data_IF_286962237638
#
_entry.id   IF_286962237638
#
_cell.length_a   1.000
_cell.length_b   1.000
_cell.length_c   1.000
_cell.angle_alpha   90.00
_cell.angle_beta   90.00
_cell.angle_gamma   90.00
#
_symmetry.space_group_name_H-M   'P 1'
#
loop_
_entity.id
_entity.type
_entity.pdbx_description
1 polymer ?
#
# COMPACT_ATOMS: atom_id res chain seq x y z
N UNK A 1 -16.58 11.10 16.53
CA UNK A 1 -15.06 11.78 17.22
C UNK A 1 -15.12 13.26 16.44
N UNK A 2 -14.46 13.63 16.79
CA UNK A 2 -13.96 14.95 16.46
C UNK A 2 -12.65 15.16 15.34
N UNK A 3 -12.65 15.57 14.49
CA UNK A 3 -11.83 15.82 12.90
C UNK A 3 -10.17 15.72 13.45
N UNK A 4 -9.46 15.24 13.26
CA UNK A 4 -8.26 15.29 13.59
C UNK A 4 -7.69 16.31 12.67
N UNK A 5 -6.74 17.28 13.54
CA UNK A 5 -6.34 18.36 13.42
C UNK A 5 -5.27 18.30 11.86
N UNK A 6 -4.80 19.21 11.09
CA UNK A 6 -3.81 19.25 9.83
C UNK A 6 -2.15 18.47 10.94
N UNK A 7 -1.79 19.29 12.21
CA UNK A 7 -1.03 18.14 13.04
C UNK A 7 -0.68 16.76 12.88
N UNK A 8 -1.86 16.50 14.03
CA UNK A 8 -2.45 15.24 14.29
C UNK A 8 -2.30 14.11 12.75
N UNK A 9 -3.00 14.71 11.90
CA UNK A 9 -3.17 14.24 10.81
C UNK A 9 -1.89 14.14 10.08
N UNK A 10 -0.46 15.04 10.07
CA UNK A 10 0.66 15.01 10.06
C UNK A 10 1.37 13.93 10.50
N UNK A 11 1.21 13.74 11.89
CA UNK A 11 2.39 12.90 13.10
C UNK A 11 0.93 11.53 12.40
N UNK A 12 0.15 11.12 12.04
CA UNK A 12 -0.29 9.72 11.95
C UNK A 12 -0.22 9.31 10.52
N UNK A 13 0.17 10.26 9.86
CA UNK A 13 0.62 10.14 8.63
C UNK A 13 1.93 9.64 8.10
N UNK A 14 2.99 10.20 8.80
CA UNK A 14 4.47 10.10 8.72
C UNK A 14 4.98 9.04 8.77
N UNK A 15 4.48 8.01 9.67
CA UNK A 15 4.89 6.53 9.11
C UNK A 15 4.90 5.85 7.83
N UNK A 16 4.03 6.69 6.72
CA UNK A 16 4.13 5.50 5.60
C UNK A 16 3.96 7.17 4.56
N UNK A 17 4.00 8.07 4.46
CA UNK A 17 4.32 9.00 3.68
C UNK A 17 5.54 8.87 2.85
N UNK A 18 6.12 8.54 3.02
CA UNK A 18 7.10 8.38 2.35
C UNK A 18 7.72 6.99 0.94
N UNK A 19 6.51 5.98 1.83
CA UNK A 19 6.39 4.79 0.65
C UNK A 19 5.90 5.33 -0.07
N UNK A 20 6.05 4.15 -1.18
CA UNK A 20 5.70 4.58 -2.65
C UNK A 20 4.05 4.04 -2.45
N UNK A 21 3.21 4.97 -3.69
CA UNK A 21 2.22 4.99 -3.80
C UNK A 21 1.46 4.20 -3.78
N UNK A 22 1.75 2.88 -4.02
CA UNK A 22 1.40 1.47 -4.38
C UNK A 22 1.26 1.22 -2.92
N UNK A 23 2.21 0.77 -1.80
CA UNK A 23 2.40 0.78 -0.51
C UNK A 23 1.12 1.75 0.11
N UNK A 24 0.87 3.15 -0.04
CA UNK A 24 0.37 3.74 0.89
C UNK A 24 -1.20 3.19 0.50
N UNK A 25 -1.87 3.05 -0.93
CA UNK A 25 -2.89 2.65 -1.04
C UNK A 25 -3.29 1.14 -0.87
N UNK A 26 -2.53 0.50 -0.31
CA UNK A 26 -2.99 -0.92 -0.03
C UNK A 26 -2.97 -0.57 1.84
N UNK A 27 -2.28 0.20 2.38
CA UNK A 27 -2.44 0.69 3.57
C UNK A 27 -3.97 1.11 4.12
N UNK A 28 -4.28 1.79 2.99
CA UNK A 28 -5.17 3.08 3.40
C UNK A 28 -6.31 2.17 3.40
N UNK A 29 -6.35 1.13 2.34
CA UNK A 29 -7.74 0.20 2.52
C UNK A 29 -7.76 -1.00 3.34
N UNK A 30 -6.66 -1.65 4.10
CA UNK A 30 -6.50 -2.35 5.02
C UNK A 30 -6.52 -1.88 6.22
N UNK A 31 -6.34 -0.52 6.45
CA UNK A 31 -6.78 0.31 8.04
C UNK A 31 -8.24 0.23 8.06
N UNK A 32 -9.01 -0.08 7.61
CA UNK A 32 -10.64 -0.08 7.51
C UNK A 32 -10.46 -1.87 8.21
N UNK A 33 -9.91 -2.72 8.27
CA UNK A 33 -10.33 -4.16 8.50
C UNK A 33 -8.86 -4.45 9.50
N UNK A 34 -8.79 -3.52 10.91
CA UNK A 34 -7.97 -3.99 11.84
C UNK A 34 -7.89 -5.03 12.63
N UNK A 35 -8.90 -5.54 12.90
CA UNK A 35 -8.73 -7.23 13.05
C UNK A 35 -8.48 -8.24 11.93
N UNK A 36 -8.87 -8.32 11.05
CA UNK A 36 -8.19 -8.86 9.84
C UNK A 36 -6.34 -8.94 9.78
N UNK A 37 -6.40 -7.50 9.93
CA UNK A 37 -4.32 -7.52 10.10
C UNK A 37 -4.20 -7.97 11.12
N UNK A 38 -4.83 -8.10 12.30
CA UNK A 38 -4.31 -9.01 13.44
C UNK A 38 -3.90 -10.26 12.84
N UNK A 39 -5.18 -10.81 12.29
CA UNK A 39 -5.65 -12.22 12.07
C UNK A 39 -4.28 -13.02 10.92
N UNK A 40 -3.91 -11.72 9.91
CA UNK A 40 -3.09 -11.51 8.94
C UNK A 40 -1.67 -11.70 9.45
N UNK A 41 -1.32 -11.45 10.58
CA UNK A 41 0.10 -11.73 10.92
C UNK A 41 0.15 -12.81 11.37
N UNK A 42 -0.94 -13.28 12.21
CA UNK A 42 -1.04 -14.68 13.24
C UNK A 42 -0.93 -15.67 12.11
N UNK A 43 -1.33 -15.49 10.60
CA UNK A 43 -1.60 -16.06 9.57
C UNK A 43 0.09 -16.49 9.64
N UNK A 44 0.38 -15.48 9.07
CA UNK A 44 2.03 -14.75 8.29
C UNK A 44 3.17 -16.00 9.53
N UNK A 45 2.51 -15.82 10.65
CA UNK A 45 3.28 -16.65 11.93
C UNK A 45 3.10 -18.44 11.44
N UNK A 46 2.37 -18.79 11.33
CA UNK A 46 2.03 -19.95 11.36
C UNK A 46 2.69 -20.38 10.30
N UNK A 47 2.17 -20.04 9.11
CA UNK A 47 2.63 -20.09 7.85
C UNK A 47 4.19 -20.66 7.50
N UNK A 48 5.02 -20.02 8.64
CA UNK A 48 6.55 -20.01 8.68
C UNK A 48 6.47 -21.66 8.53
N UNK A 49 5.96 -22.27 9.62
CA UNK A 49 5.81 -23.43 9.99
C UNK A 49 4.88 -24.58 9.61
N UNK A 50 3.95 -24.29 8.88
CA UNK A 50 2.59 -24.81 8.44
C UNK A 50 2.52 -23.88 6.88
N UNK A 51 3.37 -24.71 5.88
CA UNK A 51 3.20 -23.52 4.47
C UNK A 51 1.86 -24.56 3.54
N UNK A 52 1.58 -25.11 3.74
CA UNK A 52 0.27 -25.85 3.79
C UNK A 52 -1.02 -24.77 3.65
N UNK A 53 -1.02 -24.00 4.69
CA UNK A 53 -1.93 -23.35 5.50
C UNK A 53 -2.40 -22.18 4.80
N UNK A 54 -3.70 -22.33 4.50
CA UNK A 54 -4.14 -21.20 3.54
C UNK A 54 -4.50 -20.18 3.73
N UNK A 55 -4.80 -18.47 3.74
CA UNK A 55 -5.32 -17.57 3.48
C UNK A 55 -6.78 -18.05 4.21
N UNK A 56 -7.36 -17.10 4.91
CA UNK A 56 -8.88 -16.77 5.29
C UNK A 56 -9.18 -16.49 3.87
N UNK A 57 -10.26 -17.13 2.79
CA UNK A 57 -11.18 -16.74 2.00
C UNK A 57 -11.75 -15.40 2.05
N UNK A 58 -12.52 -15.26 3.37
CA UNK A 58 -13.42 -14.42 3.74
C UNK A 58 -12.75 -12.97 4.13
N UNK A 59 -11.25 -12.83 3.77
CA UNK A 59 -10.63 -11.57 4.23
C UNK A 59 -10.96 -10.76 3.45
N UNK A 60 -10.89 -9.17 3.81
CA UNK A 60 -10.84 -8.54 2.66
C UNK A 60 -9.44 -8.48 1.47
N UNK A 61 -9.69 -8.21 -0.01
CA UNK A 61 -8.99 -8.46 -0.67
C UNK A 61 -7.49 -6.99 -0.24
N UNK A 62 -7.54 -6.50 0.01
CA UNK A 62 -6.68 -5.58 1.07
C UNK A 62 -5.73 -6.47 1.87
N UNK A 63 -6.52 -6.74 2.55
CA UNK A 63 -5.76 -7.69 3.65
C UNK A 63 -4.78 -8.90 2.94
N UNK A 64 -5.68 -9.83 2.45
CA UNK A 64 -4.70 -10.89 1.08
C UNK A 64 -3.46 -9.96 0.31
N UNK A 65 -3.90 -8.76 0.00
CA UNK A 65 -2.51 -8.38 -0.65
C UNK A 65 -1.98 -8.58 0.17
N UNK A 66 -2.13 -7.44 1.30
CA UNK A 66 -1.15 -7.34 2.14
C UNK A 66 -0.17 -8.38 2.96
N UNK A 67 -0.57 -10.01 2.80
CA UNK A 67 0.46 -11.07 2.60
C UNK A 67 1.84 -10.93 2.00
N UNK A 68 1.50 -10.39 0.58
CA UNK A 68 3.09 -10.10 -0.22
C UNK A 68 3.66 -9.14 0.87
N UNK A 69 3.22 -8.57 1.94
CA UNK A 69 4.11 -7.28 2.54
C UNK A 69 4.19 -7.60 4.31
N UNK A 70 4.57 -8.73 4.67
CA UNK A 70 5.16 -9.01 6.00
C UNK A 70 5.43 -7.68 6.88
N UNK A 71 6.37 -7.00 6.28
CA UNK A 71 6.85 -5.87 7.59
C UNK A 71 6.17 -4.68 7.83
N UNK A 72 5.09 -4.53 6.63
CA UNK A 72 3.94 -3.99 6.63
C UNK A 72 2.93 -4.56 7.36
N UNK A 73 2.16 -5.78 7.46
CA UNK A 73 1.53 -6.12 8.12
C UNK A 73 2.37 -5.98 9.77
N UNK A 74 3.22 -6.59 10.04
CA UNK A 74 3.96 -6.83 11.38
C UNK A 74 3.62 -5.04 11.94
N UNK A 75 4.17 -4.06 10.76
CA UNK A 75 3.91 -2.85 11.76
C UNK A 75 2.64 -2.37 11.89
N UNK A 76 1.19 -2.42 11.21
CA UNK A 76 0.00 -2.38 11.40
C UNK A 76 -0.71 -3.24 12.57
N UNK A 77 -0.10 -4.58 12.89
CA UNK A 77 -0.74 -5.61 13.60
C UNK A 77 0.00 -5.11 15.08
N UNK A 78 1.38 -4.51 14.71
CA UNK A 78 1.89 -4.03 16.17
C UNK A 78 1.47 -2.86 16.35
N UNK A 79 1.10 -1.94 16.13
CA UNK A 79 0.41 -1.10 16.80
C UNK A 79 -1.54 -0.66 16.11
N UNK A 80 -2.02 -1.57 16.63
CA UNK A 80 -3.64 -1.87 16.34
C UNK A 80 -4.34 -0.07 16.78
N UNK A 81 -3.74 0.77 17.61
CA UNK A 81 -4.61 1.92 17.72
C UNK A 81 -4.19 3.02 16.43
N UNK A 82 -2.56 2.91 16.45
CA UNK A 82 -2.69 3.82 15.16
C UNK A 82 -3.32 3.24 13.55
N UNK A 83 -3.09 1.91 13.58
CA UNK A 83 -4.05 1.65 12.59
C UNK A 83 -5.32 1.54 12.28
N UNK A 84 -6.29 1.57 13.07
CA UNK A 84 -7.67 1.93 13.62
C UNK A 84 -8.14 3.35 13.46
N UNK A 85 -7.34 4.77 14.06
CA UNK A 85 -6.98 5.66 14.09
C UNK A 85 -6.82 6.17 12.53
N UNK A 86 -5.65 5.42 11.83
CA UNK A 86 -5.90 5.57 10.31
C UNK A 86 -6.95 5.21 9.77
N UNK A 87 -7.91 4.38 9.46
CA UNK A 87 -8.63 3.78 9.09
C UNK A 87 -10.31 4.62 9.63
N UNK A 88 -10.38 5.13 10.76
CA UNK A 88 -11.01 6.30 11.34
C UNK A 88 -10.94 7.20 10.29
N UNK A 89 -9.88 8.39 10.25
CA UNK A 89 -9.34 9.17 9.83
C UNK A 89 -9.87 9.27 8.22
N UNK A 90 -9.22 7.93 7.59
CA UNK A 90 -9.88 7.64 6.05
C UNK A 90 -11.22 7.66 6.01
N UNK A 91 -12.25 6.75 6.71
CA UNK A 91 -13.39 6.82 6.87
C UNK A 91 -14.16 8.26 6.63
N UNK A 92 -13.51 9.14 7.46
CA UNK A 92 -14.00 10.66 7.49
C UNK A 92 -13.56 11.63 7.02
N UNK A 93 -12.18 11.54 7.05
CA UNK A 93 -11.11 13.06 6.82
C UNK A 93 -10.60 12.79 5.49
N UNK A 94 -10.94 11.33 4.68
CA UNK A 94 -9.87 10.92 3.53
C UNK A 94 -9.22 12.07 2.70
N UNK A 95 -9.26 13.20 2.12
CA UNK A 95 -8.80 13.98 1.38
C UNK A 95 -8.08 14.27 2.19
N UNK A 96 -7.94 15.28 3.94
CA UNK A 96 -7.12 15.73 4.55
C UNK A 96 -5.95 14.64 4.91
N UNK A 97 -6.52 13.50 5.08
CA UNK A 97 -5.21 12.41 5.38
C UNK A 97 -4.46 12.69 4.16
N UNK A 98 -4.98 12.44 2.81
CA UNK A 98 -3.88 12.51 1.40
C UNK A 98 -3.37 13.94 1.38
N UNK A 99 -3.84 14.93 1.97
CA UNK A 99 -3.26 16.40 1.82
C UNK A 99 -2.26 16.07 2.75
N UNK A 100 -2.15 15.69 4.29
CA UNK A 100 -1.40 15.73 4.96
C UNK A 100 -0.25 14.95 4.82
N UNK A 101 -0.19 13.68 3.91
CA UNK A 101 1.06 13.09 2.91
C UNK A 101 1.72 14.00 1.99
N UNK A 102 0.84 14.45 1.24
CA UNK A 102 1.40 15.62 0.22
C UNK A 102 2.13 16.78 1.26
N UNK A 103 2.00 17.37 1.92
CA UNK A 103 2.51 18.40 2.92
C UNK A 103 3.92 17.39 3.36
N UNK A 104 3.87 16.50 3.96
CA UNK A 104 4.79 15.57 4.61
C UNK A 104 6.36 15.40 2.98
N UNK A 105 5.39 15.38 2.14
CA UNK A 105 6.49 14.49 0.81
C UNK A 105 7.06 15.77 0.46
N UNK A 106 6.39 16.79 0.20
CA UNK A 106 7.00 18.34 -0.05
C UNK A 106 7.90 18.54 0.69
N UNK A 107 7.89 18.57 1.69
CA UNK A 107 8.62 18.71 3.01
C UNK A 107 9.86 17.83 2.58
N UNK A 108 10.09 16.97 2.36
CA UNK A 108 10.70 15.74 2.34
C UNK A 108 11.57 15.80 1.45
N UNK A 109 10.70 16.28 -0.26
CA UNK A 109 11.77 16.71 -0.81
C UNK A 109 12.55 18.00 -1.12
N UNK A 110 11.45 19.19 -0.44
CA UNK A 110 12.38 20.57 -0.39
C UNK A 110 13.54 20.32 0.64
N UNK A 111 13.56 19.56 1.80
CA UNK A 111 14.81 19.31 2.54
C UNK A 111 15.96 18.40 1.93
N UNK A 112 15.65 17.86 0.84
CA UNK A 112 16.32 16.95 0.71
C UNK A 112 16.38 14.99 1.64
N UNK A 113 15.41 14.82 1.67
CA UNK A 113 14.78 13.67 2.77
C UNK A 113 14.89 12.54 1.95
N UNK A 114 13.73 12.73 0.94
CA UNK A 114 13.45 12.11 -0.18
C UNK A 114 13.67 12.73 -1.44
N UNK A 115 14.78 11.52 -2.17
CA UNK A 115 14.98 11.93 -3.92
C UNK A 115 15.00 10.43 -4.83
N UNK A 116 15.01 10.32 -5.95
CA UNK A 116 15.10 9.46 -6.66
C UNK A 116 16.58 9.22 -6.84
N UNK A 117 16.27 7.29 -6.60
CA UNK A 117 17.42 6.78 -6.44
C UNK A 117 17.51 5.33 -7.21
N UNK A 118 17.86 4.18 -6.83
CA UNK A 118 17.94 2.71 -7.49
C UNK A 118 16.43 2.33 -6.66
N UNK A 119 16.14 2.65 -5.81
CA UNK A 119 15.01 1.60 -5.50
C UNK A 119 13.36 2.70 -5.56
N UNK A 120 13.61 3.92 -5.58
CA UNK A 120 12.52 4.62 -5.76
C UNK A 120 12.38 5.74 -6.90
N UNK A 121 11.65 6.03 -7.30
CA UNK A 121 11.35 7.01 -8.41
C UNK A 121 10.68 8.39 -7.51
N UNK A 122 11.44 9.64 -7.55
CA UNK A 122 10.25 10.76 -6.82
C UNK A 122 9.57 11.58 -7.91
N UNK A 123 8.81 11.83 -8.63
CA UNK A 123 8.54 13.39 -9.42
C UNK A 123 6.88 13.51 -8.84
N UNK A 124 6.87 15.31 -9.49
CA UNK A 124 5.92 15.54 -9.40
C UNK A 124 5.04 15.98 -10.25
N UNK A 125 3.75 15.54 -10.32
CA UNK A 125 2.88 15.60 -11.74
C UNK A 125 1.35 16.52 -10.78
N UNK A 126 1.23 17.57 -11.16
CA UNK A 126 -0.11 18.39 -10.93
C UNK A 126 0.45 19.07 -9.49
N UNK A 127 1.58 19.40 -8.99
CA UNK A 127 1.84 19.74 -7.65
C UNK A 127 1.76 18.61 -7.11
N UNK A 128 1.54 17.61 -7.12
CA UNK A 128 1.55 16.43 -6.38
C UNK A 128 3.26 15.56 -6.16
N UNK A 129 3.45 15.30 -5.42
CA UNK A 129 4.83 14.65 -5.37
C UNK A 129 4.83 12.93 -5.25
N UNK A 130 4.71 12.23 -6.34
CA UNK A 130 4.22 10.81 -6.93
C UNK A 130 6.19 10.12 -6.17
N UNK A 131 5.53 9.22 -5.67
CA UNK A 131 6.60 7.91 -5.11
C UNK A 131 6.42 6.75 -5.99
N UNK A 132 7.31 6.38 -6.53
CA UNK A 132 6.95 4.83 -7.24
C UNK A 132 8.72 3.97 -6.87
N UNK A 133 8.10 3.10 -7.33
CA UNK A 133 9.35 1.57 -7.66
C UNK A 133 10.24 2.39 -8.69
N UNK A 134 11.20 2.07 -8.55
CA UNK A 134 12.09 2.76 -9.78
C UNK A 134 12.39 1.79 -10.72
N UNK A 135 12.45 0.49 -9.91
CA UNK A 135 12.14 -1.10 -10.83
C UNK A 135 10.64 -1.33 -11.04
N UNK A 136 9.75 -1.42 -11.45
CA UNK A 136 8.75 -1.93 -11.82
C UNK A 136 8.18 -3.15 -11.44
N UNK A 137 9.08 -4.21 -11.29
CA UNK A 137 9.37 -5.23 -10.56
C UNK A 137 9.49 -5.13 -9.28
N UNK A 138 9.75 -4.64 -8.61
CA UNK A 138 10.75 -4.12 -7.12
C UNK A 138 10.01 -3.44 -6.33
N UNK A 139 9.25 -3.65 -5.21
CA UNK A 139 8.57 -2.32 -4.08
C UNK A 139 10.09 -2.65 -2.97
N UNK A 140 10.97 -1.53 -2.51
CA UNK A 140 11.18 -1.51 -1.37
C UNK A 140 10.25 -0.85 -0.23
N UNK A 141 10.24 -0.85 0.39
CA UNK A 141 9.27 -0.84 1.64
C UNK A 141 10.66 0.45 2.73
N UNK A 142 10.30 1.99 2.73
CA UNK A 142 11.21 2.50 3.53
C UNK A 142 11.47 2.23 4.87
N UNK A 143 12.23 2.69 5.45
CA UNK A 143 12.38 2.56 7.19
C UNK A 143 13.11 4.37 7.44
N UNK A 144 12.59 5.18 8.87
CA UNK A 144 12.96 6.05 8.46
C UNK A 144 12.03 6.73 9.75
N UNK A 145 12.77 7.45 10.88
CA UNK A 145 12.04 8.01 12.09
C UNK A 145 10.74 8.99 11.74
N UNK A 146 9.96 8.43 11.94
CA UNK A 146 8.73 9.36 11.60
C UNK A 146 8.19 10.95 12.15
N UNK A 147 9.24 10.79 13.23
CA UNK A 147 9.27 12.43 14.43
C UNK A 147 10.21 13.18 12.66
N UNK A 148 11.02 12.73 11.77
CA UNK A 148 11.75 13.88 11.03
C UNK A 148 11.24 14.54 10.40
N UNK A 149 9.74 14.03 9.87
CA UNK A 149 8.89 15.11 9.14
C UNK A 149 7.76 15.49 9.48
N UNK A 150 7.67 15.68 10.71
CA UNK A 150 6.91 16.61 11.31
C UNK A 150 7.25 17.29 12.54
N UNK A 151 8.13 16.94 13.82
CA UNK A 151 8.41 17.01 14.80
C UNK A 151 9.77 18.21 14.39
N UNK A 152 9.57 19.49 15.18
CA UNK A 152 10.20 21.05 14.82
C UNK A 152 11.38 20.01 15.89
N UNK A 153 12.83 20.21 15.29
CA UNK A 153 14.07 20.41 15.52
C UNK A 153 14.52 18.77 15.63
N UNK A 154 13.81 18.15 15.39
CA UNK A 154 14.37 16.34 15.00
C UNK A 154 15.24 16.32 13.97
N UNK A 155 16.47 16.07 14.03
CA UNK A 155 17.76 15.69 12.91
C UNK A 155 17.44 14.76 12.49
N UNK A 156 17.27 14.77 10.59
CA UNK A 156 17.29 13.75 9.59
C UNK A 156 17.89 12.71 9.54
N UNK A 157 17.46 11.60 9.77
CA UNK A 157 18.30 10.34 9.18
C UNK A 157 17.68 10.27 8.05
N UNK A 158 18.84 9.55 7.40
CA UNK A 158 18.46 8.98 6.00
C UNK A 158 18.18 7.47 6.20
N UNK A 159 16.82 7.68 4.76
CA UNK A 159 16.06 6.90 4.60
C UNK A 159 16.66 5.74 4.28
N UNK A 160 16.13 4.39 5.48
CA UNK A 160 16.88 2.92 4.43
C UNK A 160 15.71 2.33 4.48
N UNK A 161 15.58 0.82 3.65
CA UNK A 161 14.96 0.20 3.43
C UNK A 161 15.16 -1.42 3.97
N UNK A 162 13.90 -1.92 3.99
CA UNK A 162 14.10 -3.35 4.19
C UNK A 162 14.86 -4.49 3.50
N UNK A 163 15.76 -5.35 4.23
CA UNK A 163 16.53 -5.62 2.87
C UNK A 163 16.13 -6.31 1.51
N UNK A 164 14.70 -7.01 1.88
CA UNK A 164 14.56 -8.11 0.92
C UNK A 164 13.45 -7.22 -0.22
N UNK A 165 13.59 -6.99 -1.31
CA UNK A 165 12.50 -6.17 -2.35
C UNK A 165 11.18 -7.23 -2.32
N UNK A 166 10.06 -6.63 -2.25
CA UNK A 166 8.66 -7.02 -2.59
C UNK A 166 9.04 -7.18 -3.96
N UNK A 167 7.85 -8.40 -4.55
CA UNK A 167 7.12 -7.77 -6.29
C UNK A 167 6.19 -6.49 -6.04
N UNK A 168 6.83 -5.94 -7.39
CA UNK A 168 5.93 -4.68 -7.74
C UNK A 168 4.43 -5.11 -8.42
N UNK A 169 3.68 -4.96 -8.48
CA UNK A 169 2.78 -4.93 -9.82
C UNK A 169 1.89 -3.67 -9.90
N UNK A 170 2.84 -3.01 -10.57
CA UNK A 170 2.45 -1.44 -10.34
C UNK A 170 1.82 -1.57 -12.09
N UNK A 171 0.93 -0.40 -12.02
CA UNK A 171 0.19 0.30 -13.10
C UNK A 171 0.20 1.90 -13.09
N UNK A 172 0.64 2.44 -13.73
CA UNK A 172 0.72 4.14 -13.06
C UNK A 172 -0.68 5.00 -12.59
N UNK A 173 -1.82 4.42 -12.57
CA UNK A 173 -2.80 4.72 -12.05
C UNK A 173 -3.09 3.68 -11.16
N UNK A 174 -2.85 2.43 -10.54
CA UNK A 174 -3.53 1.47 -9.95
C UNK A 174 -2.71 0.61 -9.87
N UNK A 175 -2.96 -0.18 -8.55
CA UNK A 175 -1.47 -1.38 -8.06
C UNK A 175 -2.43 -2.66 -7.92
N UNK A 176 -2.09 -3.29 -8.37
CA UNK A 176 -2.54 -4.84 -8.84
C UNK A 176 -1.86 -5.71 -7.90
N UNK A 177 -2.75 -6.14 -6.89
CA UNK A 177 -3.04 -7.48 -6.33
C UNK A 177 -3.94 -8.52 -6.37
N UNK A 178 -3.34 -9.84 -6.62
CA UNK A 178 -4.03 -11.10 -6.61
C UNK A 178 -4.18 -11.14 -5.39
N UNK A 179 -5.32 -11.71 -4.92
CA UNK A 179 -5.69 -12.76 -3.71
C UNK A 179 -5.40 -13.94 -4.23
N UNK A 180 -4.51 -14.45 -4.04
CA UNK A 180 -3.89 -16.04 -4.35
C UNK A 180 -4.41 -16.62 -4.12
N UNK A 181 -5.64 -16.89 -2.80
CA UNK A 181 -6.82 -18.45 -2.68
C UNK A 181 -7.93 -18.07 -3.69
N UNK A 182 -8.44 -16.91 -4.04
CA UNK A 182 -9.67 -16.98 -4.62
C UNK A 182 -9.32 -16.77 -5.84
N UNK A 183 -8.70 -16.78 -6.80
CA UNK A 183 -8.26 -16.71 -8.24
C UNK A 183 -8.89 -15.15 -8.79
N UNK A 184 -9.22 -14.29 -7.66
CA UNK A 184 -9.71 -12.67 -7.70
C UNK A 184 -8.65 -11.78 -7.87
N UNK A 185 -8.52 -10.77 -8.85
CA UNK A 185 -7.37 -9.76 -8.34
C UNK A 185 -8.37 -8.60 -7.92
N UNK A 186 -7.58 -8.18 -6.83
CA UNK A 186 -7.67 -7.05 -6.14
C UNK A 186 -6.66 -5.76 -6.68
N UNK A 187 -7.26 -4.54 -6.50
CA UNK A 187 -6.76 -3.24 -7.35
C UNK A 187 -6.66 -2.67 -5.90
N UNK A 188 -5.90 -1.60 -6.12
CA UNK A 188 -5.50 -0.09 -5.17
C UNK A 188 -5.14 0.79 -5.68
N UNK A 189 -5.76 2.12 -5.53
CA UNK A 189 -4.55 3.39 -6.12
C UNK A 189 -5.23 4.75 -5.73
N UNK A 190 -4.37 5.33 -5.31
CA UNK A 190 -4.14 6.77 -4.78
C UNK A 190 -4.16 7.98 -5.63
N UNK A 191 -5.50 8.45 -6.17
CA UNK A 191 -5.93 9.46 -6.81
C UNK A 191 -5.70 10.72 -6.44
N UNK A 192 -4.78 11.15 -6.54
CA UNK A 192 -3.80 12.85 -5.66
C UNK A 192 -4.49 14.14 -6.44
N UNK A 193 -5.07 13.89 -7.63
CA UNK A 193 -6.00 14.97 -8.33
C UNK A 193 -7.65 14.98 -7.45
N UNK A 194 -8.30 13.58 -7.73
CA UNK A 194 -9.42 13.76 -6.80
C UNK A 194 -9.23 13.57 -5.42
N UNK A 195 -8.28 13.26 -4.79
CA UNK A 195 -7.93 13.09 -3.16
C UNK A 195 -8.63 11.85 -2.59
N UNK A 196 -8.56 10.61 -3.57
CA UNK A 196 -9.34 9.59 -3.31
C UNK A 196 -8.31 8.42 -3.14
N UNK A 197 -8.81 7.47 -2.17
CA UNK A 197 -8.00 6.35 -2.30
C UNK A 197 -9.08 5.21 -2.92
N UNK A 198 -9.22 4.68 -3.48
CA UNK A 198 -9.89 3.29 -4.03
C UNK A 198 -9.04 1.81 -4.39
N UNK A 199 -10.24 0.83 -3.18
CA UNK A 199 -9.95 -1.06 -3.58
C UNK A 199 -11.18 -1.55 -4.07
N UNK A 200 -10.63 -2.50 -4.61
CA UNK A 200 -11.63 -3.25 -4.80
C UNK A 200 -11.72 -4.49 -6.00
N UNK A 201 -12.47 -5.19 -6.35
CA UNK A 201 -12.41 -6.60 -7.03
C UNK A 201 -12.29 -6.02 -8.52
N UNK A 202 -11.39 -6.65 -9.46
CA UNK A 202 -11.61 -6.62 -10.54
C UNK A 202 -12.99 -7.53 -11.18
N UNK A 203 -13.35 -7.15 -11.98
CA UNK A 203 -14.59 -7.14 -12.95
C UNK A 203 -14.82 -7.13 -14.01
N UNK A 204 -13.11 -7.34 -14.95
CA UNK A 204 -13.00 -7.97 -16.29
C UNK A 204 -12.98 -9.09 -16.57
N UNK A 205 -13.34 -9.44 -17.47
CA UNK A 205 -13.62 -10.83 -18.01
C UNK A 205 -11.87 -10.89 -18.05
N UNK A 206 -11.06 -11.71 -17.65
CA UNK A 206 -9.72 -12.21 -17.23
C UNK A 206 -9.12 -12.78 -18.79
N UNK A 207 -9.43 -12.25 -19.43
CA UNK A 207 -9.00 -12.40 -21.00
C UNK A 207 -7.34 -11.93 -20.69
N UNK A 208 -6.62 -12.44 -19.13
CA UNK A 208 -5.51 -12.15 -19.19
C UNK A 208 -5.13 -13.76 -19.84
N UNK A 209 -4.59 -13.55 -21.17
CA UNK A 209 -3.38 -14.40 -21.24
C UNK A 209 -2.39 -15.25 -20.79
N UNK A 210 -2.37 -15.28 -19.98
CA UNK A 210 -1.62 -15.56 -18.91
C UNK A 210 -1.71 -17.37 -18.42
N UNK A 211 -1.52 -18.07 -19.22
CA UNK A 211 -1.37 -19.35 -18.72
C UNK A 211 -0.51 -19.80 -17.72
N UNK A 212 0.39 -18.74 -16.98
CA UNK A 212 1.11 -19.45 -15.62
C UNK A 212 0.87 -18.19 -14.64
N UNK A 213 0.15 -16.99 -14.69
CA UNK A 213 -0.08 -15.71 -13.20
C UNK A 213 -0.15 -16.95 -12.65
N UNK A 214 -0.93 -17.65 -12.22
CA UNK A 214 -1.56 -18.65 -11.07
C UNK A 214 -0.72 -19.74 -10.80
N UNK A 215 0.01 -20.17 -11.48
CA UNK A 215 0.49 -21.72 -11.53
C UNK A 215 2.11 -21.35 -10.60
N UNK A 216 2.67 -20.50 -10.59
CA UNK A 216 3.76 -20.41 -9.82
C UNK A 216 3.81 -19.61 -8.43
N UNK A 217 2.59 -20.68 -7.21
CA UNK A 217 2.67 -20.12 -5.96
C UNK A 217 4.03 -20.54 -5.14
N UNK A 218 4.75 -19.67 -5.15
CA UNK A 218 5.70 -19.54 -3.93
C UNK A 218 4.64 -19.53 -2.65
N UNK A 219 4.72 -20.50 -1.71
CA UNK A 219 3.75 -20.09 -0.65
C UNK A 219 4.61 -19.40 -0.06
N UNK A 220 5.55 -18.41 0.37
CA UNK A 220 5.83 -17.55 1.39
C UNK A 220 5.21 -16.26 1.21
N UNK A 221 3.86 -16.62 0.54
CA UNK A 221 3.35 -15.26 0.91
C UNK A 221 3.71 -14.80 -0.57
N UNK A 222 4.53 -14.96 -1.36
CA UNK A 222 4.77 -13.77 -2.44
C UNK A 222 4.00 -14.50 -3.82
N UNK A 223 3.25 -13.69 -4.27
CA UNK A 223 2.23 -14.43 -5.83
C UNK A 223 4.05 -13.49 -6.93
N UNK A 224 4.56 -14.65 -7.75
CA UNK A 224 4.98 -14.31 -8.58
C UNK A 224 4.40 -14.01 -9.92
N UNK A 225 4.17 -12.94 -10.22
CA UNK A 225 3.36 -12.56 -11.69
C UNK A 225 4.09 -12.10 -12.67
N UNK A 226 5.23 -13.06 -13.10
CA UNK A 226 6.26 -12.57 -13.94
C UNK A 226 5.84 -12.51 -15.43
N UNK A 227 4.54 -12.95 -15.71
CA UNK A 227 4.31 -12.95 -17.67
C UNK A 227 3.04 -12.37 -17.60
N UNK A 228 2.90 -11.21 -16.92
CA UNK A 228 1.38 -10.45 -17.36
C UNK A 228 2.06 -8.86 -17.80
N UNK A 229 2.03 -8.56 -19.29
CA UNK A 229 1.97 -7.05 -19.09
C UNK A 229 1.89 -6.14 -18.67
N UNK A 230 1.67 -5.83 -17.65
CA UNK A 230 0.70 -4.84 -17.20
C UNK A 230 0.16 -3.42 -18.08
N UNK A 231 1.38 -3.35 -18.73
CA UNK A 231 1.06 -1.66 -20.24
C UNK A 231 0.30 -1.82 -21.04
N UNK A 232 -0.89 -3.20 -21.17
CA UNK A 232 -1.51 -3.94 -22.13
C UNK A 232 -3.16 -3.95 -21.61
N UNK A 233 -3.16 -4.21 -19.88
CA UNK A 233 -4.00 -4.08 -19.48
C UNK A 233 -5.16 -2.93 -19.86
N UNK A 234 -6.35 -3.55 -20.15
CA UNK A 234 -7.41 -2.47 -20.62
C UNK A 234 -7.97 -1.93 -19.30
N UNK A 235 -7.69 -0.62 -19.02
CA UNK A 235 -8.17 0.17 -17.81
C UNK A 235 -9.61 0.46 -17.89
N UNK A 236 -10.53 0.26 -18.90
CA UNK A 236 -11.87 0.70 -19.08
C UNK A 236 -12.66 -0.67 -18.53
N UNK A 237 -11.92 -1.80 -17.69
CA UNK A 237 -12.51 -2.61 -17.20
C UNK A 237 -12.30 -2.44 -15.78
N UNK A 238 -11.54 -1.65 -15.61
CA UNK A 238 -11.57 -1.43 -13.91
C UNK A 238 -12.60 -0.67 -13.59
N UNK A 239 -13.66 -1.43 -12.95
CA UNK A 239 -14.62 -0.82 -11.45
C UNK A 239 -14.15 -0.88 -10.58
N UNK A 240 -13.58 -0.05 -10.56
CA UNK A 240 -13.49 0.49 -8.13
C UNK A 240 -14.81 1.05 -8.28
N UNK A 241 -15.05 -0.01 -7.00
CA UNK A 241 -16.02 0.07 -5.99
C UNK A 241 -15.63 1.64 -5.20
N UNK A 242 -15.79 2.74 -5.50
CA UNK A 242 -15.47 4.08 -4.52
C UNK A 242 -16.46 3.78 -2.96
N UNK A 243 -17.23 2.92 -3.57
CA UNK A 243 -18.01 2.56 -2.01
C UNK A 243 -17.46 1.79 -0.85
N UNK A 244 -16.35 1.08 -1.10
CA UNK A 244 -15.97 -0.24 -0.61
C UNK A 244 -15.35 1.08 0.56
N UNK A 245 -14.45 2.45 0.60
CA UNK A 245 -14.28 2.91 1.43
C UNK A 245 -14.65 3.81 2.52
N UNK A 246 -15.83 3.91 1.89
CA UNK A 246 -17.37 4.72 2.43
C UNK A 246 -18.06 3.85 3.25
N UNK A 247 -18.07 2.26 3.77
CA UNK A 247 -18.98 1.90 4.23
C UNK A 247 -18.52 1.43 5.80
#
# INVERSE_FOLDING_TARGET
PEPLTDDELEELVARIALCPDEIVAVIAAASLYPLQVIQAQRYLDKVKTDKELKPDEDWDGSIISLLNYPDVVKMMSDDLDWTQQLGDALANQQKDVLVAIQQLRDQAVATGIIKSDDKVKVTTENDNVIIQAANPEKIYIPQYPPEMLYEPGYAPAPVTYYADPYPSYFWPTATFFTAAVTGAIWAATVDWNDWGVWGGRWRGDADFDCNNCFNNRNFNGRVNIKDVDWRNVDRSKLNFDRNQLNK
#
